data_IF_378168324055
#
_entry.id   IF_378168324055
#
_cell.length_a   1.000
_cell.length_b   1.000
_cell.length_c   1.000
_cell.angle_alpha   90.00
_cell.angle_beta   90.00
_cell.angle_gamma   90.00
#
_symmetry.space_group_name_H-M   'P 1'
#
loop_
_entity.id
_entity.type
_entity.pdbx_description
1 polymer ?
#
# COMPACT_ATOMS: atom_id res chain seq x y z
N UNK A 1 -5.91 -22.19 3.52
CA UNK A 1 -7.39 -22.12 2.76
C UNK A 1 -8.13 -20.77 2.74
N UNK A 2 -8.43 -19.39 1.68
CA UNK A 2 -8.90 -18.27 1.75
C UNK A 2 -10.61 -18.53 1.64
N UNK A 3 -11.07 -20.06 1.13
CA UNK A 3 -12.53 -19.68 0.63
C UNK A 3 -13.16 -19.51 1.96
N UNK A 4 -14.33 -18.67 1.86
CA UNK A 4 -15.33 -18.42 2.51
C UNK A 4 -14.53 -17.09 3.38
N UNK A 5 -13.61 -17.10 3.77
CA UNK A 5 -13.17 -15.76 4.48
C UNK A 5 -13.11 -14.54 3.55
N UNK A 6 -13.54 -13.40 4.64
CA UNK A 6 -14.27 -11.77 4.51
C UNK A 6 -12.88 -11.14 4.31
N UNK A 7 -12.35 -10.61 3.52
CA UNK A 7 -11.30 -9.84 3.24
C UNK A 7 -11.49 -8.66 2.82
N UNK A 8 -10.87 -7.32 3.58
CA UNK A 8 -11.14 -5.64 3.64
C UNK A 8 -10.16 -5.45 2.61
N UNK A 9 -10.12 -5.02 1.40
CA UNK A 9 -9.07 -4.57 0.31
C UNK A 9 -9.16 -2.98 0.02
N UNK A 10 -8.32 -2.34 0.99
CA UNK A 10 -8.46 -0.92 0.76
C UNK A 10 -7.77 -0.07 -0.15
N UNK A 11 -8.23 0.91 -1.19
CA UNK A 11 -7.55 1.45 -2.38
C UNK A 11 -7.86 0.30 -3.51
N UNK A 12 -8.63 -0.75 -3.69
CA UNK A 12 -9.13 -1.91 -4.42
C UNK A 12 -9.36 -1.43 -6.14
N UNK A 13 -9.84 0.21 -6.63
CA UNK A 13 -10.13 0.61 -7.38
C UNK A 13 -9.64 0.54 -8.47
N UNK A 14 -7.96 0.09 -8.30
CA UNK A 14 -7.01 0.65 -9.11
C UNK A 14 -5.41 -0.63 -8.88
N UNK A 15 -4.60 -0.99 -10.01
CA UNK A 15 -3.09 -1.60 -9.57
C UNK A 15 -3.56 -2.56 -8.34
N UNK A 16 -2.56 -2.74 -7.53
CA UNK A 16 -2.44 -3.46 -6.11
C UNK A 16 -3.68 -4.40 -5.71
N UNK A 17 -4.32 -3.27 -5.58
CA UNK A 17 -6.09 -3.35 -4.90
C UNK A 17 -6.70 -4.34 -5.80
N UNK A 18 -6.71 -3.73 -6.72
CA UNK A 18 -7.73 -4.64 -7.57
C UNK A 18 -6.89 -5.99 -8.28
N UNK A 19 -5.72 -5.98 -8.42
CA UNK A 19 -5.51 -7.20 -8.53
C UNK A 19 -5.32 -8.24 -7.51
N UNK A 20 -4.99 -7.20 -6.20
CA UNK A 20 -5.24 -8.66 -5.16
C UNK A 20 -6.81 -9.18 -4.81
N UNK A 21 -7.71 -8.07 -4.96
CA UNK A 21 -9.35 -8.47 -4.92
C UNK A 21 -9.50 -9.47 -5.81
N UNK A 22 -9.18 -9.27 -7.44
CA UNK A 22 -9.20 -10.44 -8.60
C UNK A 22 -8.61 -11.73 -7.93
N UNK A 23 -7.59 -11.43 -7.34
CA UNK A 23 -7.06 -13.05 -6.94
C UNK A 23 -7.47 -13.27 -5.73
N UNK A 24 -8.23 -13.31 -4.89
CA UNK A 24 -8.82 -13.20 -3.49
C UNK A 24 -10.25 -13.74 -4.14
N UNK A 25 -10.72 -13.30 -4.77
CA UNK A 25 -12.57 -13.95 -5.19
C UNK A 25 -11.99 -15.27 -6.13
N UNK A 26 -11.18 -15.19 -6.88
CA UNK A 26 -10.75 -16.27 -7.38
C UNK A 26 -10.32 -17.61 -6.72
N UNK A 27 -9.74 -17.24 -5.56
CA UNK A 27 -9.37 -18.18 -4.10
C UNK A 27 -10.92 -18.11 -3.13
N UNK A 28 -11.63 -17.75 -3.52
CA UNK A 28 -13.19 -18.12 -3.27
C UNK A 28 -13.33 -17.60 -2.06
N UNK A 29 -12.76 -16.31 -1.51
CA UNK A 29 -12.99 -14.84 -0.57
C UNK A 29 -14.16 -14.59 -1.07
N UNK A 30 -14.44 -13.65 0.32
CA UNK A 30 -15.30 -12.79 0.06
C UNK A 30 -14.52 -11.28 0.59
N UNK A 31 -15.01 -10.78 -0.66
CA UNK A 31 -13.80 -9.41 -0.76
C UNK A 31 -14.76 -8.28 -0.58
N UNK A 32 -14.57 -7.46 0.26
CA UNK A 32 -15.03 -6.09 0.71
C UNK A 32 -13.63 -5.04 -0.13
N UNK A 33 -14.25 -4.24 -1.57
CA UNK A 33 -13.79 -3.84 -2.02
C UNK A 33 -14.13 -1.93 -1.51
N UNK A 34 -12.64 -1.16 -1.13
CA UNK A 34 -12.65 0.18 -0.95
C UNK A 34 -11.99 0.99 -1.45
N UNK A 35 -12.55 1.92 -2.03
CA UNK A 35 -12.14 3.20 -2.72
C UNK A 35 -12.94 4.28 -2.58
N UNK A 36 -12.61 5.52 -2.97
CA UNK A 36 -13.29 6.75 -3.62
C UNK A 36 -14.27 6.64 -4.81
N UNK A 37 -13.56 5.34 -6.35
CA UNK A 37 -13.82 5.80 -7.45
C UNK A 37 -15.58 4.54 -7.25
N UNK A 38 -16.60 5.03 -6.88
CA UNK A 38 -17.53 4.42 -6.61
C UNK A 38 -17.99 3.28 -8.00
N UNK A 39 -18.30 3.93 -9.14
CA UNK A 39 -18.36 3.10 -10.58
C UNK A 39 -17.48 1.80 -10.75
N UNK A 40 -15.94 2.18 -10.49
CA UNK A 40 -14.71 0.92 -10.69
C UNK A 40 -14.83 0.53 -9.64
N UNK A 41 -15.42 0.58 -8.62
CA UNK A 41 -16.07 -0.42 -7.13
C UNK A 41 -17.05 -1.48 -7.69
N UNK A 42 -17.68 -0.58 -8.24
CA UNK A 42 -19.43 -1.38 -8.44
C UNK A 42 -18.98 -2.38 -10.41
N UNK A 43 -18.47 -1.61 -10.79
CA UNK A 43 -17.86 -2.71 -12.38
C UNK A 43 -17.20 -3.94 -11.94
N UNK A 44 -16.26 -3.68 -10.79
CA UNK A 44 -15.20 -4.74 -10.46
C UNK A 44 -15.83 -5.81 -9.71
N UNK A 45 -16.95 -5.22 -8.72
CA UNK A 45 -17.59 -6.31 -8.03
C UNK A 45 -18.37 -7.23 -8.71
N UNK A 46 -19.00 -6.70 -10.03
CA UNK A 46 -19.99 -7.25 -11.14
C UNK A 46 -19.02 -8.18 -11.37
N UNK A 47 -17.98 -8.16 -12.27
CA UNK A 47 -16.91 -9.03 -12.78
C UNK A 47 -16.59 -10.26 -11.91
N UNK A 48 -16.11 -9.88 -10.73
CA UNK A 48 -15.74 -10.90 -9.74
C UNK A 48 -17.06 -11.66 -9.42
N UNK A 49 -18.12 -11.78 -9.46
CA UNK A 49 -19.53 -11.66 -8.90
C UNK A 49 -20.64 -11.45 -9.39
N UNK A 50 -21.24 -12.06 -9.91
CA UNK A 50 -22.42 -11.56 -10.70
C UNK A 50 -23.68 -11.98 -9.84
N UNK A 51 -23.48 -12.83 -9.01
CA UNK A 51 -24.75 -13.37 -8.10
C UNK A 51 -24.23 -11.82 -6.70
N UNK A 52 -23.51 -11.20 -6.62
CA UNK A 52 -23.10 -10.29 -5.38
C UNK A 52 -23.00 -10.79 -4.18
N UNK A 53 -23.20 -12.36 -4.02
CA UNK A 53 -23.07 -12.68 -2.59
C UNK A 53 -21.86 -13.31 -1.89
N UNK A 54 -20.01 -12.69 -2.88
CA UNK A 54 -19.29 -13.01 -2.38
C UNK A 54 -18.44 -11.60 -2.08
N UNK A 55 -18.83 -10.61 -3.15
CA UNK A 55 -18.27 -9.09 -3.29
C UNK A 55 -18.95 -8.35 -2.50
N UNK A 56 -18.58 -7.38 -1.85
CA UNK A 56 -19.34 -6.06 -1.28
C UNK A 56 -18.35 -4.66 -1.74
N UNK A 57 -18.84 -3.55 -2.26
CA UNK A 57 -18.35 -2.39 -2.40
C UNK A 57 -18.65 -1.27 -1.55
N UNK A 58 -17.55 -0.75 -1.54
CA UNK A 58 -18.27 0.39 -0.56
C UNK A 58 -17.51 1.91 -0.97
N UNK A 59 -17.68 2.71 -1.55
CA UNK A 59 -17.57 4.01 -1.98
C UNK A 59 -16.82 4.49 -0.86
N UNK A 60 -15.82 4.87 -0.48
CA UNK A 60 -15.36 6.02 0.53
C UNK A 60 -13.89 6.34 0.51
N UNK A 61 -13.58 7.35 1.22
CA UNK A 61 -12.51 8.07 1.74
C UNK A 61 -11.64 7.35 3.05
N UNK A 62 -10.92 6.81 2.74
CA UNK A 62 -10.04 5.86 3.90
C UNK A 62 -9.46 6.77 4.42
N UNK A 63 -9.57 8.11 4.37
CA UNK A 63 -9.06 9.20 5.55
C UNK A 63 -10.31 10.00 6.27
N UNK A 64 -11.66 9.63 5.86
CA UNK A 64 -12.23 10.04 7.03
C UNK A 64 -13.14 9.06 7.58
N UNK A 65 -13.50 9.27 9.01
CA UNK A 65 -13.43 8.26 9.71
C UNK A 65 -15.22 7.73 9.82
N UNK A 66 -16.06 8.82 9.24
CA UNK A 66 -17.33 7.79 8.84
C UNK A 66 -17.35 7.16 7.90
N UNK A 67 -16.46 7.05 6.90
CA UNK A 67 -16.30 6.33 5.58
C UNK A 67 -15.71 4.50 6.27
N UNK A 68 -14.58 4.72 7.24
CA UNK A 68 -14.09 3.59 7.73
C UNK A 68 -14.74 3.16 8.45
N UNK A 69 -15.79 3.65 9.14
CA UNK A 69 -16.76 3.03 10.26
C UNK A 69 -18.10 2.35 9.29
N UNK A 70 -18.52 3.01 7.93
CA UNK A 70 -19.59 2.42 7.35
C UNK A 70 -18.94 1.43 7.23
N UNK A 71 -17.39 1.10 6.40
CA UNK A 71 -16.66 0.10 5.87
C UNK A 71 -16.85 -0.94 6.39
N UNK A 72 -16.51 -0.89 7.51
CA UNK A 72 -16.74 -2.11 8.58
C UNK A 72 -18.01 -2.29 8.90
N UNK A 73 -19.17 -1.51 9.29
CA UNK A 73 -20.00 -1.93 9.66
C UNK A 73 -21.06 -2.19 8.62
N UNK A 74 -20.77 -1.97 7.10
CA UNK A 74 -21.87 -3.28 6.27
C UNK A 74 -20.72 -4.12 5.95
N UNK A 75 -19.61 -4.63 6.08
CA UNK A 75 -18.63 -5.48 6.31
C UNK A 75 -19.23 -6.31 7.06
N UNK A 76 -19.65 -6.19 8.31
CA UNK A 76 -20.69 -6.94 9.42
C UNK A 76 -21.45 -7.22 8.88
N UNK A 77 -22.67 -6.48 8.58
CA UNK A 77 -24.10 -6.88 8.29
C UNK A 77 -23.79 -7.67 6.84
N UNK A 78 -23.40 -7.82 5.96
CA UNK A 78 -23.31 -8.61 4.96
C UNK A 78 -22.78 -10.27 5.23
N UNK A 79 -21.16 -9.58 6.11
CA UNK A 79 -20.59 -11.49 6.02
C UNK A 79 -20.24 -11.54 8.14
N UNK A 80 -20.78 -10.64 8.26
CA UNK A 80 -21.10 -11.13 9.85
C UNK A 80 -19.28 -11.30 10.72
N UNK A 81 -18.63 -11.01 9.81
CA UNK A 81 -17.17 -11.03 10.48
C UNK A 81 -16.43 -10.29 9.48
N UNK A 82 -15.03 -10.18 10.09
CA UNK A 82 -13.79 -9.98 9.30
C UNK A 82 -12.55 -10.70 9.40
N UNK A 83 -12.37 -11.54 8.74
CA UNK A 83 -11.12 -12.14 8.95
C UNK A 83 -9.78 -11.93 8.49
N UNK A 84 -9.78 -10.69 7.56
CA UNK A 84 -8.54 -9.85 7.42
C UNK A 84 -8.68 -8.78 6.04
N UNK A 85 -7.82 -7.37 6.79
CA UNK A 85 -7.10 -6.43 6.13
C UNK A 85 -6.50 -6.24 5.39
N UNK A 86 -6.58 -5.81 4.26
CA UNK A 86 -5.25 -5.51 3.39
C UNK A 86 -5.74 -4.13 3.48
N UNK A 87 -4.20 -3.31 3.97
CA UNK A 87 -4.33 -1.92 4.23
C UNK A 87 -3.08 -1.22 2.59
N UNK A 88 -3.88 -1.23 1.75
CA UNK A 88 -2.99 -0.71 0.43
C UNK A 88 -3.64 0.50 -0.57
N UNK A 89 -4.45 1.43 0.05
CA UNK A 89 -4.64 2.85 0.36
C UNK A 89 -3.09 3.57 0.61
N UNK A 90 -3.24 4.05 -1.00
CA UNK A 90 -1.65 5.37 -0.23
C UNK A 90 -1.59 6.06 -1.68
N UNK A 91 -0.86 7.12 -1.71
CA UNK A 91 0.02 7.97 -2.71
C UNK A 91 1.19 8.32 -2.44
N UNK A 92 1.64 8.74 -3.84
CA UNK A 92 3.24 9.07 -3.70
C UNK A 92 3.12 10.74 -3.62
N UNK A 93 3.87 11.20 -2.75
CA UNK A 93 4.80 12.79 -2.83
C UNK A 93 5.48 12.66 -2.90
N UNK A 94 5.82 13.61 -3.92
CA UNK A 94 7.54 13.82 -5.15
C UNK A 94 7.94 15.55 -4.79
N UNK A 95 9.07 15.59 -4.68
CA UNK A 95 9.43 17.01 -5.11
C UNK A 95 10.49 17.15 -3.89
N UNK A 96 11.40 18.27 -3.99
CA UNK A 96 12.34 18.52 -3.11
C UNK A 96 11.24 18.95 -1.60
N UNK A 97 12.28 18.73 -0.31
CA UNK A 97 11.13 18.80 0.39
C UNK A 97 10.59 20.24 1.37
N UNK A 98 11.98 20.91 1.00
CA UNK A 98 11.88 22.47 1.53
C UNK A 98 10.58 22.89 0.68
N UNK A 99 10.26 22.24 -0.32
CA UNK A 99 8.94 22.79 -1.35
C UNK A 99 7.93 22.46 -1.28
N UNK A 100 7.42 21.23 -0.61
CA UNK A 100 6.29 20.64 -0.19
C UNK A 100 5.63 21.27 0.62
N UNK A 101 4.26 21.66 0.32
CA UNK A 101 3.60 22.59 1.17
C UNK A 101 3.05 21.44 2.20
N UNK A 102 3.36 21.85 3.71
CA UNK A 102 3.17 21.45 4.88
C UNK A 102 2.20 20.40 4.95
N UNK A 103 0.90 21.05 4.14
CA UNK A 103 -0.26 20.47 4.76
C UNK A 103 -0.48 19.32 3.09
N UNK A 104 0.25 19.58 1.62
CA UNK A 104 0.63 17.95 1.19
C UNK A 104 1.47 16.99 2.22
N UNK A 105 2.60 17.33 3.03
CA UNK A 105 2.83 16.69 3.69
C UNK A 105 1.92 15.82 4.33
N UNK A 106 0.93 16.31 5.25
CA UNK A 106 0.31 15.93 6.68
C UNK A 106 -0.85 15.33 5.96
N UNK A 107 -1.22 15.49 4.30
CA UNK A 107 -2.28 14.98 3.84
C UNK A 107 -2.12 13.57 3.41
N UNK A 108 -0.45 13.30 2.57
CA UNK A 108 0.22 12.24 2.44
C UNK A 108 0.43 11.29 3.71
N UNK A 109 0.93 11.77 4.67
CA UNK A 109 1.11 11.13 6.18
C UNK A 109 -0.97 11.14 6.66
N UNK A 110 -1.26 11.60 6.59
CA UNK A 110 -3.21 10.93 6.70
C UNK A 110 -3.40 9.84 5.89
N UNK A 111 -3.09 10.06 4.42
CA UNK A 111 -3.89 8.65 3.65
C UNK A 111 -2.88 7.36 3.72
N UNK A 112 -1.28 7.14 3.95
CA UNK A 112 -0.70 6.27 3.89
C UNK A 112 -0.57 5.51 5.63
N UNK A 113 -0.29 6.35 6.42
CA UNK A 113 -0.09 6.20 8.06
C UNK A 113 -0.93 6.02 8.73
N UNK A 114 -2.48 7.33 9.41
CA UNK A 114 -3.37 7.48 10.07
C UNK A 114 -4.40 6.96 9.61
N UNK A 115 -4.67 6.97 8.26
CA UNK A 115 -5.85 6.07 7.79
C UNK A 115 -5.52 4.86 8.43
N UNK A 116 -4.63 4.38 7.85
CA UNK A 116 -3.97 2.73 8.32
C UNK A 116 -4.28 2.21 8.99
N UNK A 117 -3.77 3.31 10.41
CA UNK A 117 -4.00 3.12 11.76
C UNK A 117 -5.13 3.05 12.18
N UNK A 118 -5.90 4.09 11.62
CA UNK A 118 -7.59 4.06 12.19
C UNK A 118 -7.93 2.51 12.23
N UNK A 119 -7.99 2.35 10.55
CA UNK A 119 -9.17 1.19 9.93
C UNK A 119 -8.46 -0.14 10.81
N UNK A 120 -7.16 -0.13 11.15
CA UNK A 120 -6.55 -0.79 12.26
C UNK A 120 -7.42 -1.27 12.94
N UNK A 121 -7.86 0.15 14.27
CA UNK A 121 -8.11 0.44 15.44
C UNK A 121 -9.28 -0.01 15.11
N UNK A 122 -10.14 0.21 14.51
CA UNK A 122 -11.74 -0.21 14.13
C UNK A 122 -11.50 -1.91 14.23
N UNK A 123 -11.01 -2.27 13.53
CA UNK A 123 -10.91 -3.79 13.02
C UNK A 123 -10.17 -5.13 13.92
N UNK A 124 -9.11 -4.44 14.52
CA UNK A 124 -8.34 -5.50 15.34
C UNK A 124 -8.44 -5.50 16.72
N UNK A 125 -10.05 -4.99 17.34
CA UNK A 125 -10.90 -5.95 18.24
C UNK A 125 -11.45 -6.75 17.96
N UNK A 126 -12.07 -6.59 16.77
CA UNK A 126 -13.28 -7.77 16.24
C UNK A 126 -12.34 -8.89 15.65
N UNK A 127 -10.99 -8.71 15.14
CA UNK A 127 -10.27 -10.25 15.26
C UNK A 127 -9.81 -10.61 17.05
N UNK A 128 -9.53 -10.19 17.69
CA UNK A 128 -8.91 -10.04 18.85
C UNK A 128 -10.28 -10.99 19.76
N UNK A 129 -11.63 -10.53 19.38
CA UNK A 129 -12.51 -11.18 19.77
C UNK A 129 -12.76 -12.49 19.02
N UNK A 130 -12.43 -12.55 18.18
CA UNK A 130 -12.57 -13.83 17.02
C UNK A 130 -11.53 -14.71 17.68
N UNK A 131 -10.77 -14.81 18.66
CA UNK A 131 -9.19 -15.09 18.49
C UNK A 131 -8.63 -15.00 17.51
N UNK A 132 -8.49 -14.94 15.89
CA UNK A 132 -8.01 -15.12 14.54
C UNK A 132 -8.20 -14.24 14.19
N UNK A 133 -7.08 -13.53 13.25
CA UNK A 133 -7.35 -12.45 11.90
C UNK A 133 -5.85 -11.93 11.43
N UNK A 134 -5.94 -11.45 10.41
CA UNK A 134 -4.53 -11.48 9.31
C UNK A 134 -4.87 -9.65 9.08
N UNK A 135 -3.74 -9.17 9.30
CA UNK A 135 -3.85 -7.65 8.89
C UNK A 135 -2.47 -7.91 7.65
N UNK A 136 -2.72 -7.29 6.55
CA UNK A 136 -1.62 -7.36 5.75
C UNK A 136 -1.25 -5.43 5.54
N UNK A 137 -0.38 -5.09 5.68
CA UNK A 137 0.04 -3.93 5.41
C UNK A 137 1.04 -3.92 3.84
N UNK A 138 0.24 -2.89 3.21
CA UNK A 138 1.33 -2.50 1.93
C UNK A 138 2.54 -1.49 2.01
N UNK A 139 3.54 -1.97 2.30
CA UNK A 139 4.76 -1.13 2.31
C UNK A 139 5.76 -0.31 1.20
N UNK A 140 6.67 -0.48 1.27
CA UNK A 140 7.66 -0.55 0.11
C UNK A 140 8.79 -0.77 0.11
N UNK A 141 9.62 -0.75 -0.57
CA UNK A 141 10.96 -0.70 -0.82
C UNK A 141 11.70 0.46 0.25
N UNK A 142 11.34 1.59 -0.66
CA UNK A 142 11.07 2.90 0.38
C UNK A 142 10.88 2.90 1.41
N UNK A 143 10.35 1.91 2.24
CA UNK A 143 10.36 1.86 3.68
C UNK A 143 11.79 1.81 4.33
N UNK A 144 13.05 1.62 2.92
CA UNK A 144 14.16 0.70 3.96
C UNK A 144 15.27 1.67 3.07
N UNK A 145 14.89 2.52 1.66
CA UNK A 145 15.66 3.16 1.30
C UNK A 145 14.78 4.58 0.47
N UNK A 146 15.58 5.15 1.44
CA UNK A 146 15.38 6.83 0.91
C UNK A 146 15.89 7.74 -0.24
N UNK A 147 15.34 7.91 -0.86
CA UNK A 147 15.59 8.82 -2.44
C UNK A 147 14.99 9.96 -2.39
N UNK A 148 16.26 11.19 -2.87
CA UNK A 148 16.43 12.54 -3.07
C UNK A 148 14.93 12.09 -4.06
N UNK A 149 14.16 13.94 -3.26
CA UNK A 149 12.76 13.76 -4.24
C UNK A 149 11.78 13.46 -3.93
N UNK A 150 11.70 12.00 -3.17
CA UNK A 150 11.16 11.36 -2.48
C UNK A 150 10.72 11.19 -1.22
N UNK A 151 11.55 11.87 -0.47
CA UNK A 151 11.68 11.75 1.23
C UNK A 151 10.42 11.84 1.92
N UNK A 152 8.87 12.42 1.49
CA UNK A 152 7.78 12.94 2.20
C UNK A 152 7.09 11.34 1.73
N UNK A 153 7.00 10.68 0.65
CA UNK A 153 5.98 9.96 0.57
C UNK A 153 7.19 8.48 1.46
N UNK A 154 8.91 8.26 0.96
CA UNK A 154 9.53 7.41 1.84
C UNK A 154 9.36 7.33 3.10
N UNK A 155 9.27 8.67 3.97
CA UNK A 155 9.34 8.75 5.29
C UNK A 155 7.56 8.06 5.99
N UNK A 156 6.75 8.19 5.34
CA UNK A 156 5.28 7.47 5.46
C UNK A 156 5.63 5.77 5.40
N UNK A 157 6.30 5.53 4.63
CA UNK A 157 6.61 4.21 4.17
C UNK A 157 7.85 3.66 5.29
N UNK A 158 8.56 4.03 5.88
CA UNK A 158 9.42 3.94 6.95
C UNK A 158 8.15 3.63 8.48
N UNK A 159 7.31 4.59 8.36
CA UNK A 159 6.36 4.82 9.63
C UNK A 159 5.89 3.54 9.88
N UNK A 160 5.61 2.97 8.30
CA UNK A 160 4.73 1.59 8.37
C UNK A 160 5.67 0.51 8.62
N UNK A 161 7.00 0.60 8.12
CA UNK A 161 7.18 -0.19 9.23
C UNK A 161 7.59 -0.79 10.40
N UNK A 162 7.73 0.33 11.02
CA UNK A 162 7.81 0.71 12.60
C UNK A 162 6.53 0.18 13.41
N UNK A 163 5.00 0.79 12.82
CA UNK A 163 3.88 0.53 12.95
C UNK A 163 3.67 -1.08 12.80
N UNK A 164 4.30 -1.68 11.53
CA UNK A 164 3.77 -3.19 11.60
C UNK A 164 4.26 -3.88 12.21
N UNK A 165 5.75 -3.62 12.57
CA UNK A 165 6.65 -4.43 13.88
C UNK A 165 5.94 -4.11 14.62
N UNK A 166 5.37 -3.62 15.86
CA UNK A 166 4.83 -3.21 16.64
C UNK A 166 3.35 -3.57 17.04
N UNK A 167 2.61 -3.54 16.10
CA UNK A 167 1.18 -4.46 16.07
C UNK A 167 0.95 -5.81 15.67
N UNK A 168 2.38 -6.22 15.34
CA UNK A 168 2.88 -7.72 15.08
C UNK A 168 2.97 -8.37 16.60
N UNK A 169 3.48 -8.10 16.95
CA UNK A 169 4.33 -8.25 18.89
C UNK A 169 2.81 -7.99 19.47
N UNK A 170 1.87 -6.92 19.45
CA UNK A 170 0.97 -6.43 20.05
C UNK A 170 -0.41 -7.68 20.00
N UNK A 171 -0.72 -7.87 18.29
CA UNK A 171 -1.46 -8.73 18.06
C UNK A 171 -1.22 -10.04 18.29
N UNK A 172 -0.09 -10.58 18.23
CA UNK A 172 0.10 -12.01 18.42
C UNK A 172 -0.39 -12.70 19.51
N UNK A 173 -0.06 -12.41 20.61
CA UNK A 173 -1.08 -12.94 21.44
C UNK A 173 -2.21 -13.45 21.44
N UNK A 174 -3.13 -12.42 20.78
CA UNK A 174 -4.76 -12.69 20.15
C UNK A 174 -4.64 -13.68 19.05
N UNK A 175 -4.07 -14.19 18.97
CA UNK A 175 -4.06 -14.91 17.44
C UNK A 175 -4.12 -14.44 16.17
N UNK A 176 -4.17 -12.58 16.13
CA UNK A 176 -3.73 -11.69 15.24
C UNK A 176 -2.33 -11.91 14.59
N UNK A 177 -2.28 -11.93 13.22
CA UNK A 177 -1.45 -12.06 12.75
C UNK A 177 -0.79 -10.83 12.01
N UNK A 178 0.10 -9.94 11.64
CA UNK A 178 0.26 -9.11 11.08
C UNK A 178 1.23 -9.02 10.01
N UNK A 179 1.72 -8.75 8.62
CA UNK A 179 2.51 -9.14 7.81
C UNK A 179 2.49 -7.86 6.84
N UNK A 180 4.13 -7.31 6.85
CA UNK A 180 4.18 -6.80 5.45
C UNK A 180 4.48 -6.84 4.05
N UNK A 181 3.88 -6.45 3.53
CA UNK A 181 4.50 -6.51 2.13
C UNK A 181 5.08 -5.55 1.35
N UNK A 182 6.55 -5.93 0.61
CA UNK A 182 7.42 -4.39 0.48
C UNK A 182 7.21 -4.71 -1.01
N UNK A 183 6.40 -3.90 -2.06
CA UNK A 183 6.52 -3.68 -3.50
C UNK A 183 8.09 -3.11 -3.95
N UNK A 184 8.31 -3.30 -5.02
CA UNK A 184 9.44 -2.58 -5.72
C UNK A 184 8.63 -1.21 -6.93
N UNK A 185 9.39 -1.21 -7.86
CA UNK A 185 8.49 -0.97 -8.40
C UNK A 185 7.88 -1.43 -9.42
N UNK A 186 6.24 -1.29 -9.71
CA UNK A 186 5.10 -2.01 -10.17
C UNK A 186 4.67 -0.68 -11.28
N UNK A 187 3.89 -1.33 -12.20
CA UNK A 187 3.16 -0.67 -13.29
C UNK A 187 1.80 -0.75 -13.01
N UNK A 188 1.63 0.65 -12.36
CA UNK A 188 0.37 1.16 -11.50
C UNK A 188 -0.29 2.40 -12.16
N UNK A 189 -1.33 3.38 -11.86
CA UNK A 189 -1.41 4.22 -12.22
C UNK A 189 -1.15 5.00 -10.85
N UNK A 190 -0.56 4.86 -9.70
CA UNK A 190 0.08 5.04 -8.37
C UNK A 190 1.32 6.21 -9.24
N UNK A 191 2.02 5.85 -10.12
CA UNK A 191 2.95 6.93 -10.88
C UNK A 191 2.27 8.21 -11.35
N UNK A 192 1.02 8.34 -12.30
CA UNK A 192 0.42 8.93 -12.61
C UNK A 192 -0.12 9.61 -11.63
N UNK A 193 -0.94 9.38 -10.19
CA UNK A 193 -1.32 10.36 -9.59
C UNK A 193 -0.34 10.92 -8.52
N UNK A 194 0.87 10.16 -8.30
CA UNK A 194 1.88 10.64 -7.79
C UNK A 194 2.70 12.30 -8.23
N UNK A 195 2.21 11.98 -9.91
CA UNK A 195 2.74 13.10 -11.10
C UNK A 195 1.81 14.29 -10.70
N UNK A 196 0.49 13.87 -10.45
CA UNK A 196 -0.57 14.56 -10.70
C UNK A 196 -0.59 15.69 -9.17
N UNK A 197 -0.44 15.23 -8.42
CA UNK A 197 -0.25 15.75 -6.98
C UNK A 197 0.96 16.39 -6.66
N UNK A 198 1.96 16.10 -7.32
CA UNK A 198 3.48 16.66 -7.15
C UNK A 198 3.34 17.64 -8.65
N UNK A 199 2.46 17.98 -9.22
CA UNK A 199 2.97 18.85 -10.60
C UNK A 199 3.33 20.58 -9.84
N UNK A 200 2.16 20.73 -9.17
CA UNK A 200 2.15 22.27 -8.42
C UNK A 200 3.81 22.31 -7.96
N UNK A 201 4.60 21.86 -6.71
CA UNK A 201 5.83 21.39 -6.53
C UNK A 201 7.04 21.56 -7.81
N UNK A 202 6.53 20.70 -9.03
CA UNK A 202 7.80 20.65 -10.08
C UNK A 202 7.45 21.76 -10.49
N UNK A 203 5.97 22.53 -10.97
CA UNK A 203 6.25 23.74 -11.55
C UNK A 203 6.98 24.76 -10.88
N UNK A 204 7.21 24.78 -9.43
CA UNK A 204 7.86 25.55 -8.71
C UNK A 204 9.03 25.03 -7.94
N UNK A 205 9.53 24.68 -9.05
CA UNK A 205 11.25 23.53 -8.49
C UNK A 205 12.69 24.63 -8.13
N UNK A 206 12.28 25.69 -8.94
CA UNK A 206 13.29 26.95 -8.25
C UNK A 206 14.81 26.17 -8.60
N UNK A 207 15.47 26.07 -7.70
CA UNK A 207 17.16 25.30 -7.53
C UNK A 207 17.43 23.97 -8.06
N UNK A 208 15.73 23.35 -8.03
CA UNK A 208 16.09 22.19 -7.93
C UNK A 208 15.77 21.56 -9.89
N UNK A 209 15.04 22.79 -10.55
CA UNK A 209 14.78 22.25 -11.81
C UNK A 209 15.12 20.98 -13.07
N UNK A 210 16.64 21.70 -12.76
CA UNK A 210 18.03 20.94 -13.21
C UNK A 210 17.98 19.22 -12.91
N UNK A 211 17.93 18.97 -11.44
CA UNK A 211 17.51 17.91 -10.68
C UNK A 211 16.51 16.82 -11.27
N UNK A 212 14.97 17.72 -11.34
CA UNK A 212 14.04 16.97 -11.76
C UNK A 212 14.27 16.00 -13.02
N UNK A 213 14.68 16.92 -14.50
CA UNK A 213 14.48 16.28 -15.06
C UNK A 213 15.94 14.99 -15.25
N UNK A 214 16.63 14.93 -14.62
CA UNK A 214 17.65 13.75 -14.07
C UNK A 214 16.75 12.62 -13.31
N UNK A 215 15.77 13.42 -12.73
CA UNK A 215 14.76 12.24 -11.83
C UNK A 215 14.01 11.73 -12.96
N UNK A 216 12.98 12.34 -13.46
CA UNK A 216 12.44 11.44 -14.18
C UNK A 216 13.03 10.88 -15.97
N UNK A 217 13.72 11.17 -15.74
CA UNK A 217 14.82 9.94 -16.68
C UNK A 217 15.31 9.11 -16.27
N UNK A 218 15.63 9.02 -14.95
CA UNK A 218 16.25 7.88 -14.45
C UNK A 218 14.82 6.82 -13.98
N UNK A 219 13.54 7.82 -13.40
CA UNK A 219 12.62 7.00 -13.18
C UNK A 219 11.61 6.32 -14.64
N UNK A 220 11.92 7.12 -15.66
CA UNK A 220 11.55 6.36 -16.86
C UNK A 220 12.41 5.23 -17.49
N UNK A 221 13.49 5.20 -17.07
CA UNK A 221 14.46 3.63 -17.37
C UNK A 221 13.80 2.37 -15.71
N UNK A 222 13.85 3.03 -14.71
CA UNK A 222 12.83 1.93 -14.12
C UNK A 222 11.82 1.31 -14.36
N UNK A 223 10.90 1.90 -14.78
CA UNK A 223 9.53 1.62 -15.23
C UNK A 223 9.77 0.57 -16.46
N UNK A 224 10.78 0.47 -17.18
CA UNK A 224 11.46 -0.95 -18.02
C UNK A 224 11.46 -2.19 -16.94
N UNK A 225 11.82 -1.95 -16.22
CA UNK A 225 12.38 -3.14 -15.18
C UNK A 225 10.95 -2.98 -14.03
N UNK A 226 10.15 -2.58 -14.26
CA UNK A 226 8.95 -2.75 -12.97
C UNK A 226 7.81 -3.94 -13.59
N UNK A 227 7.45 -4.48 -12.36
CA UNK A 227 6.62 -6.01 -12.29
C UNK A 227 5.32 -4.93 -12.73
N UNK A 228 4.53 -6.13 -12.25
CA UNK A 228 2.84 -6.05 -12.67
C UNK A 228 2.15 -6.46 -11.53
N UNK A 229 0.72 -5.20 -11.34
CA UNK A 229 0.05 -5.46 -10.03
C UNK A 229 0.09 -7.12 -9.32
N UNK A 230 0.15 -7.81 -10.29
CA UNK A 230 -0.47 -9.40 -9.37
C UNK A 230 1.05 -10.00 -9.42
N UNK A 231 1.84 -9.71 -9.75
CA UNK A 231 3.21 -9.84 -8.73
C UNK A 231 3.51 -9.82 -7.38
N UNK A 232 2.50 -8.35 -6.76
CA UNK A 232 2.48 -8.53 -5.33
C UNK A 232 0.95 -8.58 -4.84
N UNK A 233 -0.07 -9.10 -5.20
CA UNK A 233 -1.24 -9.65 -5.47
C UNK A 233 -1.22 -11.02 -5.16
N UNK A 234 -0.16 -12.00 -5.95
CA UNK A 234 0.24 -12.96 -5.18
C UNK A 234 1.24 -13.09 -3.82
N UNK A 235 1.93 -12.01 -3.54
CA UNK A 235 2.30 -12.23 -2.78
C UNK A 235 1.64 -11.81 -1.36
N UNK A 236 0.35 -11.02 -1.14
CA UNK A 236 -0.63 -10.91 -0.67
C UNK A 236 -1.80 -12.12 -0.23
N UNK A 237 -2.12 -12.42 -1.42
CA UNK A 237 -2.53 -13.57 -1.41
C UNK A 237 -1.76 -14.69 -0.70
N UNK A 238 -0.39 -15.29 -0.91
CA UNK A 238 0.47 -16.26 0.03
C UNK A 238 0.63 -15.42 1.29
N UNK A 239 0.30 -14.26 1.79
CA UNK A 239 0.57 -14.23 2.70
C UNK A 239 -0.68 -14.39 3.85
N UNK A 240 -2.09 -14.17 3.05
CA UNK A 240 -3.43 -14.66 3.68
C UNK A 240 -3.31 -15.92 3.39
N UNK A 241 -2.53 -16.86 2.65
CA UNK A 241 -3.03 -18.25 3.12
C UNK A 241 -2.36 -19.23 3.60
N UNK A 242 -1.09 -18.48 3.79
CA UNK A 242 -0.35 -19.27 4.58
C UNK A 242 -0.65 -19.79 6.19
N UNK A 243 -0.46 -20.58 6.77
CA UNK A 243 -0.88 -20.99 8.12
C UNK A 243 -0.19 -20.34 9.30
N UNK A 244 1.23 -20.41 8.99
CA UNK A 244 2.47 -19.15 9.62
C UNK A 244 2.98 -18.26 8.86
N UNK A 245 2.51 -17.11 8.29
CA UNK A 245 3.24 -16.45 7.04
C UNK A 245 4.51 -15.69 7.58
N UNK A 246 5.19 -15.61 6.96
CA UNK A 246 6.55 -14.45 6.69
C UNK A 246 6.24 -13.28 7.47
N UNK A 247 7.01 -12.35 8.17
CA UNK A 247 7.09 -11.57 8.53
C UNK A 247 6.83 -9.88 7.69
N UNK A 248 7.52 -10.50 6.60
CA UNK A 248 7.43 -9.45 5.47
C UNK A 248 7.79 -10.79 4.27
N UNK A 249 7.14 -10.20 2.86
CA UNK A 249 7.04 -10.51 2.01
C UNK A 249 7.88 -9.26 0.83
N UNK A 250 8.87 -9.90 -0.06
CA UNK A 250 9.67 -8.59 -0.76
C UNK A 250 9.44 -8.50 -1.87
N UNK A 251 8.99 -8.09 -3.15
CA UNK A 251 8.70 -8.49 -4.31
C UNK A 251 8.81 -7.42 -5.59
N UNK A 252 8.69 -7.50 -6.81
CA UNK A 252 9.53 -8.48 -7.88
C UNK A 252 10.98 -8.90 -7.34
N UNK A 253 11.75 -9.47 -8.10
CA UNK A 253 12.92 -10.19 -7.50
C UNK A 253 14.11 -8.38 -8.06
N UNK A 254 13.26 -7.67 -8.01
CA UNK A 254 14.78 -6.14 -8.34
C UNK A 254 14.67 -5.78 -6.52
N UNK A 255 13.34 -5.67 -6.21
CA UNK A 255 12.91 -5.18 -4.54
C UNK A 255 13.66 -6.25 -3.94
N UNK A 256 14.38 -7.34 -4.00
CA UNK A 256 14.75 -7.79 -3.28
C UNK A 256 16.32 -8.13 -3.53
N UNK A 257 17.10 -7.92 -4.36
CA UNK A 257 18.29 -7.18 -4.47
C UNK A 257 18.22 -5.73 -4.09
N UNK A 258 17.64 -4.80 -4.18
CA UNK A 258 18.05 -3.54 -3.48
C UNK A 258 17.58 -3.70 -2.34
N UNK A 259 16.92 -4.73 -1.28
CA UNK A 259 16.71 -4.58 -0.11
C UNK A 259 18.32 -5.51 0.45
N UNK A 260 18.92 -6.61 -0.41
CA UNK A 260 20.24 -7.22 0.33
C UNK A 260 20.93 -6.47 -0.03
N UNK A 261 21.35 -5.59 -1.29
CA UNK A 261 22.69 -4.10 -1.37
C UNK A 261 22.36 -3.21 -0.02
N UNK A 262 21.20 -3.00 0.11
CA UNK A 262 21.30 -2.13 1.63
C UNK A 262 21.33 -2.72 2.57
N UNK A 263 21.33 -4.15 2.58
CA UNK A 263 22.31 -4.40 3.65
C UNK A 263 23.49 -5.03 3.63
N UNK A 264 23.96 -5.02 2.69
CA UNK A 264 25.05 -5.42 2.72
C UNK A 264 26.52 -4.27 2.57
N UNK A 265 25.86 -2.94 2.01
CA UNK A 265 26.71 -1.90 1.58
C UNK A 265 26.33 -0.83 2.72
N UNK A 266 27.56 -0.32 2.61
CA UNK A 266 27.36 1.19 4.15
C UNK A 266 26.50 2.13 3.60
N UNK A 267 26.14 2.71 4.38
CA UNK A 267 25.00 3.79 4.22
C UNK A 267 26.03 4.90 3.07
N UNK A 268 27.19 4.98 3.51
CA UNK A 268 27.58 6.44 2.71
C UNK A 268 28.22 5.59 0.86
N UNK A 269 27.65 4.58 0.67
CA UNK A 269 27.84 4.02 -0.73
C UNK A 269 26.41 4.50 -1.60
N UNK A 270 25.26 4.12 -0.87
CA UNK A 270 23.84 4.95 -0.77
C UNK A 270 23.82 5.83 -1.01
N UNK A 271 24.42 6.81 -0.13
CA UNK A 271 24.34 8.56 -0.25
C UNK A 271 25.27 8.84 -1.58
N UNK A 272 26.70 7.80 -1.93
CA UNK A 272 26.98 8.50 -3.28
C UNK A 272 25.96 7.92 -4.18
N UNK A 273 25.64 6.53 -4.02
CA UNK A 273 25.06 6.19 -5.62
C UNK A 273 23.45 6.96 -5.66
N UNK A 274 22.71 7.52 -4.55
CA UNK A 274 21.71 8.14 -4.90
C UNK A 274 21.49 9.64 -4.89
N UNK A 275 22.61 10.30 -4.92
CA UNK A 275 23.15 11.36 -4.88
C UNK A 275 22.46 12.32 -6.26
N UNK A 276 22.01 13.47 -5.76
CA UNK A 276 21.39 14.46 -6.79
C UNK A 276 22.54 14.61 -8.49
N UNK A 277 22.24 14.54 -9.18
CA UNK A 277 22.61 14.95 -10.51
C UNK A 277 22.49 15.85 -11.27
N UNK A 278 22.69 16.94 -11.82
CA UNK A 278 22.06 17.79 -12.57
C UNK A 278 22.18 16.68 -14.14
N UNK A 279 20.86 17.30 -14.87
CA UNK A 279 20.84 16.23 -16.25
C UNK A 279 22.26 17.41 -17.03
N UNK A 280 22.54 16.83 -17.68
CA UNK A 280 23.79 16.74 -18.85
C UNK A 280 23.27 17.75 -19.76
#
# INVERSE_FOLDING_TARGET
MLETKTIIVTGASSGIGEATARRLARAGANVVLFARRAERLAALCAELDSTGKHTLAVAGDVTLAADRERLVRATLEKFGRIDALVNNAGYGQRGPLERIPLEALRANFETNVFSLVALTQLVAPLMRAQGAGRIVNIGSVAGRITRPLSSAYDSTKFALEGITDGLRGELKPFGVQVVLVRPGFIRTEFGQTAESVSAQVYADAGPYASYLDYFETNRAKLRRVAGVPDDIARLVEKALAARRPRRCYNGPLHAKFFLFMKWLLPACFFDWALRMKKAE
#
